data_IF_726591472070
#
_entry.id   IF_726591472070
#
_cell.length_a   1.000
_cell.length_b   1.000
_cell.length_c   1.000
_cell.angle_alpha   90.00
_cell.angle_beta   90.00
_cell.angle_gamma   90.00
#
_symmetry.space_group_name_H-M   'P 1'
#
loop_
_entity.id
_entity.type
_entity.pdbx_description
1 polymer ?
#
# COMPACT_ATOMS: atom_id res chain seq x y z
N UNK A 1 31.66 26.09 -44.07
CA UNK A 1 30.08 26.54 -43.63
C UNK A 1 29.33 25.23 -43.92
N UNK A 2 28.85 24.57 -45.17
CA UNK A 2 27.66 23.41 -45.04
C UNK A 2 27.85 22.44 -44.03
N UNK A 3 29.35 21.58 -44.23
CA UNK A 3 29.66 20.50 -43.44
C UNK A 3 29.65 20.40 -41.64
N UNK A 4 29.60 22.39 -41.28
CA UNK A 4 29.81 22.41 -39.76
C UNK A 4 28.54 22.18 -39.53
N UNK A 5 27.85 23.17 -40.28
CA UNK A 5 26.32 23.19 -40.29
C UNK A 5 25.26 21.59 -39.92
N UNK A 6 26.15 20.76 -41.08
CA UNK A 6 25.51 19.50 -41.02
C UNK A 6 25.70 18.71 -39.32
N UNK A 7 26.88 18.46 -39.02
CA UNK A 7 27.67 18.16 -37.53
C UNK A 7 26.71 18.53 -36.70
N UNK A 8 26.61 20.31 -36.92
CA UNK A 8 25.67 20.75 -35.77
C UNK A 8 24.51 20.58 -35.32
N UNK A 9 23.50 19.99 -36.49
CA UNK A 9 22.45 18.91 -36.90
C UNK A 9 22.27 17.80 -36.36
N UNK A 10 23.12 17.19 -36.87
CA UNK A 10 22.89 15.58 -36.54
C UNK A 10 23.60 15.75 -35.30
N UNK A 11 24.40 16.04 -34.20
CA UNK A 11 25.06 16.20 -32.91
C UNK A 11 23.50 16.63 -32.35
N UNK A 12 22.31 17.43 -32.72
CA UNK A 12 21.39 18.12 -31.90
C UNK A 12 20.61 17.21 -31.75
N UNK A 13 20.49 16.34 -33.13
CA UNK A 13 19.15 15.38 -33.37
C UNK A 13 19.68 14.31 -32.20
N UNK A 14 20.93 14.00 -32.56
CA UNK A 14 21.51 13.09 -31.34
C UNK A 14 21.27 13.41 -29.73
N UNK A 15 21.39 14.57 -29.81
CA UNK A 15 21.27 14.95 -27.90
C UNK A 15 19.64 14.80 -27.95
N UNK A 16 18.94 15.65 -28.59
CA UNK A 16 17.43 15.26 -28.88
C UNK A 16 16.74 13.62 -28.21
N UNK A 17 17.72 13.09 -28.91
CA UNK A 17 16.76 11.13 -29.32
C UNK A 17 17.71 10.54 -28.08
N UNK A 18 18.91 10.80 -27.32
CA UNK A 18 19.15 11.11 -25.80
C UNK A 18 18.24 11.23 -24.75
N UNK A 19 17.98 12.58 -25.11
CA UNK A 19 16.39 13.01 -23.64
C UNK A 19 15.30 12.51 -23.96
N UNK A 20 14.66 12.05 -25.20
CA UNK A 20 13.58 11.64 -25.27
C UNK A 20 13.11 10.52 -24.95
N UNK A 21 14.72 9.33 -25.05
CA UNK A 21 14.64 8.22 -24.50
C UNK A 21 14.46 7.56 -23.05
N UNK A 22 14.71 8.66 -22.24
CA UNK A 22 14.60 9.19 -20.39
C UNK A 22 13.03 8.99 -20.22
N UNK A 23 12.02 9.74 -20.92
CA UNK A 23 10.96 10.37 -20.80
C UNK A 23 9.99 9.09 -20.84
N UNK A 24 10.09 7.69 -21.34
CA UNK A 24 9.27 6.50 -21.61
C UNK A 24 9.21 5.90 -20.42
N UNK A 25 9.93 5.82 -19.27
CA UNK A 25 9.38 5.05 -17.96
C UNK A 25 8.98 5.84 -17.34
N UNK A 26 8.80 7.81 -17.26
CA UNK A 26 7.80 8.38 -16.59
C UNK A 26 6.71 8.25 -16.93
N UNK A 27 5.97 8.17 -18.69
CA UNK A 27 5.20 8.11 -19.29
C UNK A 27 4.32 6.59 -18.98
N UNK A 28 5.22 6.01 -18.23
CA UNK A 28 4.62 4.46 -18.02
C UNK A 28 3.93 4.21 -16.60
N UNK A 29 5.29 5.09 -16.10
CA UNK A 29 4.20 5.07 -14.72
C UNK A 29 2.78 5.83 -14.46
N UNK A 30 3.20 7.32 -14.98
CA UNK A 30 2.05 7.80 -15.06
C UNK A 30 0.66 7.16 -15.54
N UNK A 31 0.22 6.16 -16.52
CA UNK A 31 -0.66 5.34 -17.40
C UNK A 31 -0.81 4.48 -16.16
N UNK A 32 0.06 3.94 -15.05
CA UNK A 32 0.08 2.92 -14.13
C UNK A 32 -0.89 3.89 -12.98
N UNK A 33 -0.59 5.11 -13.11
CA UNK A 33 -1.17 6.04 -11.65
C UNK A 33 -2.68 5.84 -11.73
N UNK A 34 -2.64 6.52 -13.38
CA UNK A 34 -4.13 6.94 -13.79
C UNK A 34 -5.13 5.63 -13.64
N UNK A 35 -4.40 4.28 -14.04
CA UNK A 35 -5.43 2.79 -14.37
C UNK A 35 -5.97 2.63 -12.53
N UNK A 36 -4.80 2.95 -11.10
CA UNK A 36 -4.79 2.68 -10.24
C UNK A 36 -5.93 3.88 -9.88
N UNK A 37 -6.18 5.23 -10.18
CA UNK A 37 -6.81 6.46 -10.11
C UNK A 37 -8.08 6.09 -10.28
N UNK A 38 -8.33 5.64 -11.52
CA UNK A 38 -9.42 5.13 -12.12
C UNK A 38 -10.74 4.48 -11.03
N UNK A 39 -10.29 3.79 -10.25
CA UNK A 39 -10.90 2.41 -8.97
C UNK A 39 -10.67 2.96 -7.69
N UNK A 40 -9.85 4.26 -7.60
CA UNK A 40 -9.56 4.28 -6.14
C UNK A 40 -9.52 5.54 -6.03
N UNK A 41 -9.71 5.76 -4.57
CA UNK A 41 -10.24 7.59 -4.13
C UNK A 41 -9.54 7.80 -2.65
N UNK A 42 -8.33 8.42 -2.91
CA UNK A 42 -7.93 9.50 -1.55
C UNK A 42 -8.03 9.83 -0.78
N UNK A 43 -8.14 9.13 0.68
CA UNK A 43 -8.36 10.13 1.84
C UNK A 43 -7.44 10.27 2.76
N UNK A 44 -7.20 11.53 3.55
CA UNK A 44 -6.37 11.45 4.61
C UNK A 44 -7.01 11.37 6.04
N UNK A 45 -6.48 10.54 6.78
CA UNK A 45 -7.23 10.24 7.90
C UNK A 45 -6.59 11.09 9.02
N UNK A 46 -6.87 11.59 9.86
CA UNK A 46 -6.04 12.80 10.83
C UNK A 46 -6.63 12.02 12.18
N UNK A 47 -6.11 11.63 13.18
CA UNK A 47 -6.49 11.75 14.59
C UNK A 47 -6.77 12.96 15.42
N UNK A 48 -7.60 12.59 16.13
CA UNK A 48 -8.20 14.04 16.90
C UNK A 48 -7.34 14.62 18.20
N UNK A 49 -6.65 12.98 18.48
CA UNK A 49 -5.93 12.94 19.68
C UNK A 49 -4.85 11.39 19.08
N UNK A 50 -3.78 12.18 19.30
CA UNK A 50 -2.45 11.33 18.74
C UNK A 50 -2.82 9.98 19.20
N UNK A 51 -2.09 9.03 18.92
CA UNK A 51 -1.83 7.70 18.98
C UNK A 51 -0.62 7.44 20.37
N UNK A 52 -1.55 6.77 21.61
CA UNK A 52 -1.09 6.76 22.53
C UNK A 52 0.32 5.78 22.87
N UNK A 53 1.35 6.07 22.02
CA UNK A 53 2.33 4.73 21.85
C UNK A 53 1.90 3.38 21.34
N UNK A 54 0.92 3.08 21.09
CA UNK A 54 0.56 1.80 20.45
C UNK A 54 -0.02 2.13 19.04
N UNK A 55 -0.20 1.04 18.07
CA UNK A 55 -0.66 1.00 17.10
C UNK A 55 -2.11 1.30 16.86
N UNK A 56 -2.54 2.97 16.15
CA UNK A 56 -4.08 2.50 15.39
C UNK A 56 -4.27 1.69 14.38
N UNK A 57 -4.79 0.75 14.09
CA UNK A 57 -5.24 -0.15 13.01
C UNK A 57 -6.53 0.66 12.37
N UNK A 58 -6.54 0.30 11.13
CA UNK A 58 -6.85 1.17 9.74
C UNK A 58 -7.36 -0.13 9.29
N UNK A 59 -8.90 -1.27 9.71
CA UNK A 59 -9.40 -1.67 8.58
C UNK A 59 -10.88 -1.31 7.19
N UNK A 60 -9.94 -2.02 6.31
CA UNK A 60 -11.18 -1.23 5.43
C UNK A 60 -11.81 -2.70 4.96
N UNK A 61 -12.92 -1.93 4.64
CA UNK A 61 -14.60 -3.21 4.72
C UNK A 61 -15.77 -2.65 4.15
N UNK A 62 -15.89 -3.29 3.21
CA UNK A 62 -17.29 -3.23 2.15
C UNK A 62 -18.62 -3.60 3.07
N UNK A 63 -18.84 -4.32 4.18
CA UNK A 63 -19.66 -4.66 5.22
C UNK A 63 -19.48 -4.82 5.93
N UNK A 64 -19.92 -3.48 6.63
CA UNK A 64 -19.98 -3.70 8.58
C UNK A 64 -20.39 -5.15 9.11
N UNK A 65 -21.37 -5.75 8.43
CA UNK A 65 -22.01 -6.64 9.17
C UNK A 65 -21.28 -7.96 9.04
N UNK A 66 -20.54 -7.85 7.57
CA UNK A 66 -19.55 -9.45 7.34
C UNK A 66 -18.68 -8.91 7.92
N UNK A 67 -18.00 -10.27 8.58
CA UNK A 67 -16.46 -10.58 9.26
C UNK A 67 -15.42 -10.78 7.93
N UNK A 68 -15.26 -10.02 6.85
CA UNK A 68 -14.43 -9.56 6.32
C UNK A 68 -13.73 -8.41 6.02
N UNK A 69 -12.39 -8.12 5.72
CA UNK A 69 -11.55 -6.96 5.50
C UNK A 69 -11.01 -7.17 4.38
N UNK A 70 -11.26 -6.47 3.42
CA UNK A 70 -10.40 -5.73 2.29
C UNK A 70 -8.69 -5.35 2.26
N UNK A 71 -8.65 -5.23 3.30
CA UNK A 71 -7.16 -4.20 3.29
C UNK A 71 -7.05 -3.91 4.88
N UNK A 72 -5.82 -3.40 5.32
CA UNK A 72 -5.62 -2.57 6.30
C UNK A 72 -4.63 -1.98 6.29
N UNK A 73 -4.04 -0.68 7.03
CA UNK A 73 -3.16 -0.06 7.17
C UNK A 73 -2.91 0.48 8.67
N UNK A 74 -2.35 1.10 8.98
CA UNK A 74 -1.59 1.27 10.36
C UNK A 74 -1.07 2.84 10.51
N UNK A 75 -1.60 3.56 11.79
CA UNK A 75 -0.72 4.55 12.48
C UNK A 75 0.46 4.36 13.23
N UNK A 76 1.27 4.61 13.32
CA UNK A 76 2.46 4.87 14.15
C UNK A 76 3.15 5.62 14.48
N UNK A 77 3.26 6.59 15.28
CA UNK A 77 4.37 7.44 16.00
C UNK A 77 3.72 8.66 14.90
N UNK A 78 2.26 8.34 14.61
CA UNK A 78 2.20 9.68 14.16
C UNK A 78 0.02 9.80 14.25
N UNK A 79 0.06 11.33 13.74
CA UNK A 79 -1.52 11.58 13.79
C UNK A 79 -2.40 11.60 12.72
N UNK A 80 -1.92 10.85 11.41
CA UNK A 80 -2.29 10.78 10.21
C UNK A 80 -1.82 9.95 9.42
N UNK A 81 -2.77 10.02 8.15
CA UNK A 81 -1.85 9.17 7.72
C UNK A 81 -2.69 9.11 5.95
N UNK A 82 -2.51 8.70 4.88
CA UNK A 82 -2.72 9.44 3.47
C UNK A 82 -3.40 7.97 2.95
N UNK A 83 -4.12 7.28 2.83
CA UNK A 83 -4.74 6.02 2.09
C UNK A 83 -5.41 6.29 0.41
N UNK A 84 -5.44 5.15 0.04
CA UNK A 84 -5.80 5.06 -1.56
C UNK A 84 -6.59 3.98 -1.75
N UNK A 85 -7.90 4.21 -1.00
CA UNK A 85 -8.91 2.88 -1.19
C UNK A 85 -9.55 3.06 -2.36
N UNK A 86 -9.97 1.45 -2.89
CA UNK A 86 -10.51 1.05 -3.43
C UNK A 86 -12.40 1.67 -3.33
N UNK A 87 -12.77 2.04 -4.44
CA UNK A 87 -14.35 2.64 -4.63
C UNK A 87 -15.41 1.60 -4.24
N UNK A 88 -14.92 0.46 -3.40
CA UNK A 88 -15.59 -0.55 -2.97
C UNK A 88 -15.60 -0.84 -1.73
N UNK A 89 -14.72 -0.31 -0.99
CA UNK A 89 -14.80 0.10 0.14
C UNK A 89 -15.79 1.27 0.66
N UNK A 90 -16.57 0.64 1.95
CA UNK A 90 -17.84 1.72 2.22
C UNK A 90 -17.50 1.82 4.12
N UNK A 91 -16.59 1.32 4.09
CA UNK A 91 -15.99 1.66 5.80
C UNK A 91 -14.61 1.22 6.19
N UNK A 92 -14.19 2.29 7.24
CA UNK A 92 -13.01 2.09 7.77
C UNK A 92 -13.54 1.82 9.34
N UNK A 93 -12.85 0.53 10.13
CA UNK A 93 -12.85 0.61 11.17
C UNK A 93 -11.93 0.68 11.74
N UNK A 94 -11.41 1.54 12.24
CA UNK A 94 -10.09 2.55 13.08
C UNK A 94 -10.54 2.39 14.66
N UNK A 95 -9.35 1.79 14.92
CA UNK A 95 -9.43 0.93 16.42
C UNK A 95 -7.67 1.32 16.97
N UNK A 96 -7.37 1.73 18.46
CA UNK A 96 -6.59 1.94 18.84
C UNK A 96 -6.07 0.51 19.41
N UNK A 97 -5.21 -0.74 19.17
CA UNK A 97 -4.01 -1.56 19.08
C UNK A 97 -3.70 -1.89 20.45
N UNK A 98 -4.13 -1.98 21.56
CA UNK A 98 -3.36 -1.40 22.50
C UNK A 98 -2.26 -2.72 23.22
N UNK A 99 -2.51 -4.08 22.77
CA UNK A 99 -2.06 -5.32 23.04
C UNK A 99 -0.96 -5.88 21.52
N UNK A 100 -1.28 -4.86 20.65
CA UNK A 100 -0.46 -5.24 19.41
C UNK A 100 -0.34 -6.32 18.77
N UNK A 101 -1.98 -6.81 18.95
CA UNK A 101 -2.14 -8.53 18.21
C UNK A 101 -3.25 -8.23 17.02
N UNK A 102 -3.61 -6.93 16.23
CA UNK A 102 -4.24 -6.68 15.45
C UNK A 102 -5.87 -7.22 15.34
N UNK A 103 -6.30 -7.31 16.30
CA UNK A 103 -7.33 -7.36 16.80
C UNK A 103 -8.24 -6.47 17.46
N UNK A 104 -9.23 -6.18 17.16
CA UNK A 104 -10.29 -5.28 17.90
C UNK A 104 -10.75 -5.91 19.40
N UNK A 105 -10.93 -5.86 20.23
CA UNK A 105 -11.12 -5.77 21.71
C UNK A 105 -12.28 -4.69 21.89
N UNK A 106 -13.17 -5.46 22.70
CA UNK A 106 -14.32 -4.53 22.82
C UNK A 106 -14.09 -3.67 23.83
N UNK A 107 -13.01 -3.53 24.99
CA UNK A 107 -12.60 -2.42 25.72
C UNK A 107 -11.65 -1.40 25.04
N UNK A 108 -11.11 -1.37 23.71
CA UNK A 108 -10.64 -0.55 22.88
C UNK A 108 -10.94 0.14 22.36
N UNK A 109 -10.73 1.80 22.31
CA UNK A 109 -11.02 2.89 21.44
C UNK A 109 -10.82 2.58 19.94
N UNK A 110 -12.50 2.43 19.77
CA UNK A 110 -12.59 2.29 18.32
C UNK A 110 -13.51 3.83 17.67
N UNK A 111 -13.51 3.62 16.12
CA UNK A 111 -14.32 4.42 15.43
C UNK A 111 -14.74 3.75 14.51
N UNK A 112 -16.12 3.69 13.70
CA UNK A 112 -16.61 3.27 12.29
C UNK A 112 -16.71 4.63 11.73
N UNK A 113 -16.30 4.38 10.43
CA UNK A 113 -15.83 5.60 9.90
C UNK A 113 -16.81 5.69 8.32
N UNK A 114 -18.15 5.77 7.96
CA UNK A 114 -18.54 5.47 6.73
C UNK A 114 -18.21 6.12 5.64
N UNK A 115 -17.58 5.80 4.62
CA UNK A 115 -17.06 6.63 3.30
C UNK A 115 -18.00 7.31 2.47
N UNK A 116 -19.64 6.69 2.38
CA UNK A 116 -20.06 7.32 2.13
C UNK A 116 -21.00 8.84 2.25
N UNK A 117 -20.51 9.10 3.62
CA UNK A 117 -20.52 10.69 4.52
C UNK A 117 -19.68 11.54 4.32
N UNK A 118 -18.99 11.17 3.25
CA UNK A 118 -17.57 11.83 3.28
C UNK A 118 -16.84 11.85 1.44
N UNK A 119 -18.42 11.78 0.71
CA UNK A 119 -17.70 12.01 -0.66
C UNK A 119 -16.90 13.00 -1.03
N UNK A 120 -17.01 14.23 -0.42
CA UNK A 120 -15.72 15.44 -1.01
C UNK A 120 -14.57 14.68 -1.51
N UNK A 121 -14.14 13.25 -0.60
CA UNK A 121 -12.74 12.79 -0.57
C UNK A 121 -11.86 13.41 -0.13
N UNK A 122 -12.00 13.80 1.06
CA UNK A 122 -11.30 14.81 1.67
C UNK A 122 -10.47 14.42 2.97
N UNK A 123 -10.13 15.06 3.96
CA UNK A 123 -9.61 15.08 5.10
C UNK A 123 -10.53 14.36 5.96
N UNK A 124 -10.62 13.48 6.78
CA UNK A 124 -11.27 12.65 7.56
C UNK A 124 -10.81 12.93 8.84
N UNK A 125 -11.30 13.66 10.24
CA UNK A 125 -11.30 13.65 11.21
C UNK A 125 -11.81 12.32 12.28
N UNK A 126 -10.79 11.64 12.83
CA UNK A 126 -11.43 10.67 13.76
C UNK A 126 -11.33 10.47 15.35
N UNK A 127 -12.50 10.41 15.89
CA UNK A 127 -12.06 10.32 17.41
C UNK A 127 -12.29 8.94 18.12
N UNK A 128 -11.83 8.37 18.55
CA UNK A 128 -11.33 7.06 19.35
C UNK A 128 -12.43 7.36 20.48
N UNK A 129 -13.41 6.27 20.72
CA UNK A 129 -13.54 6.29 21.92
C UNK A 129 -14.30 4.55 22.50
N UNK A 130 -14.54 4.41 23.75
CA UNK A 130 -14.94 2.89 23.97
C UNK A 130 -16.25 2.97 24.18
N UNK A 131 -16.76 2.11 23.18
CA UNK A 131 -18.27 2.17 23.53
C UNK A 131 -18.45 0.58 23.13
N UNK A 132 -18.28 -0.34 24.11
CA UNK A 132 -18.68 -1.92 23.78
C UNK A 132 -20.18 -2.33 23.18
N UNK A 133 -21.07 -1.42 22.89
CA UNK A 133 -22.56 -1.99 22.74
C UNK A 133 -22.24 -0.95 21.29
N UNK A 134 -21.74 -0.54 20.55
CA UNK A 134 -21.87 -0.19 19.25
C UNK A 134 -20.87 -0.84 18.29
N UNK A 135 -19.63 -1.90 19.36
CA UNK A 135 -18.48 -2.39 18.72
C UNK A 135 -18.81 -3.35 17.68
N UNK A 136 -18.23 -3.45 16.29
CA UNK A 136 -19.35 -4.10 15.36
C UNK A 136 -18.81 -5.45 15.68
N UNK A 137 -19.76 -6.47 16.53
CA UNK A 137 -19.95 -7.67 16.69
C UNK A 137 -19.04 -8.49 15.80
N UNK A 138 -19.16 -8.21 14.66
CA UNK A 138 -18.46 -9.18 13.44
C UNK A 138 -17.00 -9.48 13.27
N UNK A 139 -16.48 -8.21 13.82
CA UNK A 139 -15.00 -7.89 14.00
C UNK A 139 -14.32 -8.49 15.40
N UNK A 140 -15.00 -7.75 16.43
CA UNK A 140 -14.90 -8.10 17.68
C UNK A 140 -14.02 -9.24 18.29
N UNK A 141 -12.79 -9.22 18.78
CA UNK A 141 -12.34 -10.60 19.25
C UNK A 141 -12.12 -11.45 17.71
N UNK A 142 -11.65 -11.22 16.46
CA UNK A 142 -11.39 -11.94 15.92
C UNK A 142 -9.95 -11.50 14.71
N UNK A 143 -8.90 -12.37 14.81
CA UNK A 143 -8.11 -11.98 14.60
C UNK A 143 -7.94 -11.14 13.12
N UNK A 144 -7.26 -9.89 12.66
CA UNK A 144 -7.23 -9.39 10.70
C UNK A 144 -7.05 -10.66 10.60
N UNK A 145 -5.82 -11.80 10.46
CA UNK A 145 -5.49 -12.66 9.45
C UNK A 145 -6.89 -13.63 8.97
N UNK A 146 -7.81 -13.84 10.40
CA UNK A 146 -8.72 -14.54 10.15
C UNK A 146 -9.64 -13.93 8.92
N UNK A 147 -10.22 -12.78 9.04
CA UNK A 147 -10.70 -11.65 8.71
C UNK A 147 -10.18 -11.57 7.16
N UNK A 148 -8.75 -11.20 6.83
CA UNK A 148 -8.26 -10.77 5.75
C UNK A 148 -9.10 -12.28 4.67
N UNK A 149 -9.48 -11.27 3.51
CA UNK A 149 -9.53 -11.88 2.60
C UNK A 149 -8.33 -11.62 1.25
N UNK A 150 -7.02 -11.67 1.83
CA UNK A 150 -5.83 -11.59 0.48
C UNK A 150 -5.93 -12.41 -0.21
N UNK A 151 -6.13 -12.35 -1.50
CA UNK A 151 -6.53 -13.56 -2.54
C UNK A 151 -4.31 -13.33 -2.94
N UNK A 152 -3.89 -14.67 -2.00
CA UNK A 152 -2.44 -14.65 -1.73
C UNK A 152 -2.02 -15.46 -2.90
N UNK A 153 -3.14 -15.86 -4.19
CA UNK A 153 -2.15 -16.10 -5.72
C UNK A 153 -1.65 -14.99 -6.32
N UNK A 154 -1.70 -13.81 -5.93
CA UNK A 154 -0.79 -12.45 -6.43
C UNK A 154 0.85 -12.05 -5.64
N UNK A 155 0.98 -13.27 -4.60
CA UNK A 155 2.12 -12.98 -3.81
C UNK A 155 2.75 -14.09 -3.52
N UNK A 156 4.00 -14.35 -3.48
CA UNK A 156 4.70 -15.84 -2.91
C UNK A 156 5.02 -15.60 -1.84
N UNK A 157 4.63 -16.24 -0.28
CA UNK A 157 5.18 -15.52 0.88
C UNK A 157 5.72 -16.90 1.74
N UNK A 158 6.83 -16.86 2.22
CA UNK A 158 7.47 -17.83 2.95
C UNK A 158 8.63 -18.63 2.15
N UNK A 159 8.33 -18.85 0.73
CA UNK A 159 8.90 -19.10 -0.03
C UNK A 159 10.72 -18.78 0.02
N UNK A 160 11.73 -19.93 0.37
CA UNK A 160 12.82 -19.89 0.36
C UNK A 160 13.38 -19.33 -1.19
N UNK A 161 14.20 -18.71 -1.69
CA UNK A 161 14.25 -18.28 -2.97
C UNK A 161 15.99 -17.65 -2.87
N UNK A 162 16.34 -17.99 -4.05
CA UNK A 162 18.06 -17.31 -4.16
C UNK A 162 18.04 -16.13 -5.11
N UNK A 163 18.52 -14.92 -4.97
CA UNK A 163 18.75 -13.79 -5.47
C UNK A 163 18.99 -13.52 -7.12
N UNK A 164 19.09 -15.38 -7.69
CA UNK A 164 19.19 -15.54 -8.94
C UNK A 164 17.67 -15.81 -9.84
N UNK A 165 16.82 -16.07 -8.77
CA UNK A 165 15.60 -16.79 -9.11
C UNK A 165 14.79 -15.65 -10.33
N UNK A 166 13.77 -15.96 -10.80
CA UNK A 166 13.06 -14.83 -11.38
C UNK A 166 12.66 -13.63 -10.94
N UNK A 167 11.89 -13.56 -9.83
CA UNK A 167 11.88 -12.81 -8.95
C UNK A 167 12.55 -11.40 -8.94
N UNK A 168 14.10 -11.85 -8.75
CA UNK A 168 15.18 -11.37 -8.80
C UNK A 168 15.75 -10.75 -9.67
N UNK A 169 15.39 -11.02 -10.97
CA UNK A 169 15.95 -10.41 -12.15
C UNK A 169 15.65 -9.26 -12.05
N UNK A 170 16.93 -8.56 -12.81
CA UNK A 170 17.39 -6.85 -12.83
C UNK A 170 15.99 -6.10 -13.87
N UNK A 171 15.36 -7.54 -15.33
CA UNK A 171 14.83 -6.56 -15.33
C UNK A 171 13.33 -6.04 -14.39
N UNK A 172 12.50 -7.30 -13.49
CA UNK A 172 11.39 -6.75 -12.60
C UNK A 172 12.01 -5.89 -11.57
N UNK A 173 13.07 -5.69 -11.34
CA UNK A 173 13.20 -4.23 -10.71
C UNK A 173 13.63 -3.05 -11.25
N UNK A 174 13.29 -3.18 -12.82
CA UNK A 174 13.29 -1.99 -13.31
C UNK A 174 11.79 -1.83 -13.92
N UNK A 175 10.75 -2.96 -13.54
CA UNK A 175 9.47 -2.61 -13.88
C UNK A 175 8.99 -2.38 -12.74
N UNK A 176 9.28 -2.99 -11.69
CA UNK A 176 8.84 -2.38 -10.14
C UNK A 176 8.59 -1.46 -9.69
N UNK A 177 9.92 -0.19 -10.46
CA UNK A 177 10.21 0.85 -10.18
C UNK A 177 9.15 1.85 -11.13
N UNK A 178 8.72 1.59 -12.37
CA UNK A 178 8.20 2.32 -13.23
C UNK A 178 7.37 1.67 -13.74
N UNK A 179 6.35 0.59 -13.27
CA UNK A 179 4.94 0.33 -13.81
C UNK A 179 4.81 -0.44 -12.16
N UNK A 180 4.53 -0.32 -11.23
CA UNK A 180 4.55 -0.87 -9.96
C UNK A 180 2.91 -1.81 -10.00
N UNK A 181 1.64 -0.98 -10.82
CA UNK A 181 0.94 -2.21 -10.99
C UNK A 181 1.12 -3.69 -11.96
N UNK A 182 1.87 -3.39 -12.90
CA UNK A 182 2.32 -4.49 -13.83
C UNK A 182 2.91 -5.35 -12.65
N UNK A 183 4.05 -4.86 -11.92
CA UNK A 183 5.07 -5.82 -11.34
C UNK A 183 4.31 -6.51 -10.63
N UNK A 184 2.68 -6.15 -10.06
CA UNK A 184 1.76 -7.04 -8.89
C UNK A 184 1.26 -8.22 -9.79
N UNK A 185 0.77 -7.03 -10.94
CA UNK A 185 0.04 -8.54 -11.78
C UNK A 185 0.85 -9.60 -12.71
N UNK A 186 1.95 -9.20 -12.36
CA UNK A 186 3.21 -10.43 -13.42
C UNK A 186 3.89 -11.24 -12.33
N UNK A 187 3.12 -11.51 -10.91
CA UNK A 187 3.35 -12.10 -9.84
C UNK A 187 5.15 -12.26 -9.41
N UNK A 188 5.50 -11.02 -9.62
CA UNK A 188 6.94 -10.74 -9.12
C UNK A 188 6.78 -10.14 -7.52
N UNK A 189 6.31 -9.73 -6.98
CA UNK A 189 5.78 -9.28 -5.13
C UNK A 189 5.61 -10.96 -4.84
N UNK A 190 6.52 -10.39 -3.74
CA UNK A 190 6.91 -11.66 -2.61
C UNK A 190 7.37 -11.48 -0.91
N UNK A 191 6.97 -12.01 -0.36
CA UNK A 191 7.83 -12.16 0.82
C UNK A 191 8.85 -13.38 0.84
N UNK A 192 10.16 -12.83 0.41
CA UNK A 192 10.94 -14.38 0.23
C UNK A 192 11.97 -14.42 1.09
N UNK A 193 12.56 -15.76 1.63
CA UNK A 193 13.34 -16.22 2.64
C UNK A 193 14.53 -16.30 1.82
N UNK A 194 15.84 -15.69 2.31
CA UNK A 194 16.93 -16.54 1.34
C UNK A 194 17.95 -17.21 2.21
N UNK A 195 16.61 -17.92 3.04
CA UNK A 195 17.22 -19.02 4.17
C UNK A 195 16.05 -19.26 5.01
N UNK A 196 15.63 -20.80 5.54
CA UNK A 196 15.08 -21.45 6.34
C UNK A 196 15.00 -20.48 7.41
N UNK A 197 14.15 -19.63 8.05
CA UNK A 197 13.57 -19.21 9.91
C UNK A 197 14.68 -20.14 10.70
N UNK A 198 15.61 -19.16 11.52
CA UNK A 198 16.40 -19.81 12.10
C UNK A 198 15.75 -18.87 13.57
N UNK A 199 15.21 -19.22 14.88
CA UNK A 199 14.90 -18.39 15.97
C UNK A 199 15.86 -17.69 16.39
N UNK A 200 17.70 -18.32 16.59
CA UNK A 200 18.45 -18.42 17.00
C UNK A 200 19.31 -16.99 16.23
N UNK A 201 19.15 -16.52 15.08
CA UNK A 201 19.30 -15.36 14.11
C UNK A 201 18.12 -14.49 13.90
N UNK A 202 19.13 -13.11 14.48
CA UNK A 202 18.30 -11.79 13.94
C UNK A 202 17.55 -12.12 12.51
N UNK A 203 16.22 -11.94 12.57
CA UNK A 203 16.05 -11.58 10.82
C UNK A 203 16.83 -10.50 10.09
N UNK A 204 17.08 -10.33 9.17
CA UNK A 204 16.92 -8.87 8.25
C UNK A 204 16.27 -8.52 7.18
N UNK A 205 15.45 -7.65 7.79
CA UNK A 205 14.12 -7.20 6.45
C UNK A 205 14.96 -6.41 5.40
N UNK A 206 14.99 -7.05 4.03
CA UNK A 206 15.64 -6.10 2.87
C UNK A 206 13.78 -5.61 1.86
N UNK A 207 13.38 -4.46 1.97
CA UNK A 207 12.51 -4.15 1.23
C UNK A 207 12.60 -2.76 0.39
N UNK A 208 12.54 -3.84 -1.33
CA UNK A 208 12.64 -3.11 -2.06
C UNK A 208 11.72 -1.69 -2.71
N UNK A 209 11.88 -0.91 -2.61
CA UNK A 209 11.07 0.06 -2.85
C UNK A 209 10.59 0.21 -3.99
N UNK A 210 9.08 0.63 -4.82
CA UNK A 210 9.45 1.30 -5.84
C UNK A 210 9.10 3.14 -5.38
N UNK A 211 8.99 3.81 -6.74
CA UNK A 211 9.06 5.28 -6.42
C UNK A 211 7.37 5.66 -6.63
N UNK A 212 6.97 6.09 -5.39
CA UNK A 212 5.73 6.55 -5.45
C UNK A 212 6.17 8.43 -5.67
N UNK A 213 5.71 8.42 -7.34
CA UNK A 213 6.04 9.97 -7.17
C UNK A 213 5.02 10.83 -6.51
N UNK A 214 5.73 12.10 -5.24
CA UNK A 214 5.24 13.19 -5.40
C UNK A 214 4.22 14.27 -5.77
#
# INVERSE_FOLDING_TARGET
MRRLLTACLLSTVLLISTVLSGCGNFRNLSNEIEAIDAYTDQYQIILTEPASGSAVVIQQIKDINKSEVDGYDGIIDSDSIQLQLSRKIHYLLVFDDKNQDLTLQADEPFSVVNLHDHQDKSTIKVSLTIDENKAPSAFVDRSLSSLLKIELDLVDIGTVANLTDPPFKKGNAKLGMWQPLTFLLEDNAGLYFLSEYDPNKTPILLCMGSMRPL
#
